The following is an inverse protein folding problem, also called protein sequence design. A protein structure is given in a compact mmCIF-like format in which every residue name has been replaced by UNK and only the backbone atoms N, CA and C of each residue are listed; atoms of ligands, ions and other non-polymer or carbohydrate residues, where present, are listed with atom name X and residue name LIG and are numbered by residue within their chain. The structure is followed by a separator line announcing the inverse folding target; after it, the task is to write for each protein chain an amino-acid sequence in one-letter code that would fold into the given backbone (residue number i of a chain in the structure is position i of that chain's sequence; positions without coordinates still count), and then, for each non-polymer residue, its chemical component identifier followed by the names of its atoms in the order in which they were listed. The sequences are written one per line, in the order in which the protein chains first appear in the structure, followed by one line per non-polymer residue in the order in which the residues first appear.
data_IF_142422883484
#
_entry.id   IF_142422883484
#
_cell.length_a   1.000
_cell.length_b   1.000
_cell.length_c   1.000
_cell.angle_alpha   90.00
_cell.angle_beta   90.00
_cell.angle_gamma   90.00
#
_symmetry.space_group_name_H-M   'P 1'
#
loop_
_entity.id
_entity.type
_entity.pdbx_description
1 polymer ?
#
# COMPACT_ATOMS: atom_id res chain seq x y z
N UNK A 1 9.92 6.14 15.62
CA UNK A 1 9.58 4.68 16.08
C UNK A 1 8.99 3.86 15.31
N UNK A 2 8.84 2.67 14.90
CA UNK A 2 8.71 1.75 14.22
C UNK A 2 7.22 1.73 13.63
N UNK A 3 6.20 2.11 14.63
CA UNK A 3 4.92 1.97 14.60
C UNK A 3 4.14 3.42 14.31
N UNK A 4 5.22 4.63 14.20
CA UNK A 4 4.62 5.79 13.89
C UNK A 4 5.02 5.85 12.50
N UNK A 5 4.22 6.94 11.68
CA UNK A 5 4.75 7.37 10.06
C UNK A 5 3.88 8.84 9.91
N UNK A 6 4.63 9.78 8.93
CA UNK A 6 4.62 11.08 8.78
C UNK A 6 4.91 11.91 10.24
N UNK A 7 5.01 13.29 9.82
CA UNK A 7 5.63 14.29 10.73
C UNK A 7 4.38 14.98 11.27
N UNK A 8 3.25 15.98 10.38
CA UNK A 8 2.54 16.71 10.85
C UNK A 8 0.78 15.51 10.72
N UNK A 9 0.63 15.09 9.66
CA UNK A 9 -0.02 14.38 9.36
C UNK A 9 0.30 12.99 9.84
N UNK A 10 0.24 12.66 10.85
CA UNK A 10 0.90 11.63 11.20
C UNK A 10 0.06 10.38 12.20
N UNK A 11 0.61 9.20 11.54
CA UNK A 11 -0.11 8.10 12.11
C UNK A 11 0.16 7.37 13.29
N UNK A 12 -0.21 6.14 14.05
CA UNK A 12 0.32 5.67 14.81
C UNK A 12 -0.46 4.21 14.50
N UNK A 13 -0.02 2.93 14.28
CA UNK A 13 -1.08 1.59 14.12
C UNK A 13 -0.42 0.74 15.00
N UNK A 14 -1.15 0.27 15.96
CA UNK A 14 -1.33 -0.96 17.08
C UNK A 14 -2.22 -2.35 16.57
N UNK A 15 -2.15 -3.12 17.37
CA UNK A 15 -2.94 -4.48 17.68
C UNK A 15 -2.24 -5.47 16.72
N UNK A 16 -3.00 -6.37 16.58
CA UNK A 16 -2.37 -7.88 15.86
C UNK A 16 -3.23 -8.96 15.24
N UNK A 17 -2.71 -9.45 14.39
CA UNK A 17 -3.64 -10.27 13.52
C UNK A 17 -4.58 -11.33 14.37
N UNK A 18 -3.98 -12.22 15.20
CA UNK A 18 -4.78 -12.77 16.34
C UNK A 18 -5.04 -11.64 17.80
N UNK A 19 -4.65 -10.98 17.86
CA UNK A 19 -5.13 -9.56 19.40
C UNK A 19 -6.37 -9.53 19.60
N UNK A 20 -7.22 -8.58 20.09
CA UNK A 20 -8.36 -8.17 20.23
C UNK A 20 -9.56 -7.21 18.58
N UNK A 21 -8.04 -6.66 17.99
CA UNK A 21 -8.08 -5.96 16.87
C UNK A 21 -6.89 -5.60 16.54
N UNK A 22 -6.70 -4.67 15.32
CA UNK A 22 -6.02 -3.68 14.84
C UNK A 22 -6.61 -2.23 14.58
N UNK A 23 -6.04 -1.08 14.92
CA UNK A 23 -6.00 0.02 15.04
C UNK A 23 -4.90 1.11 14.63
N UNK A 24 -5.39 2.47 14.31
CA UNK A 24 -5.09 3.24 13.72
C UNK A 24 -5.21 4.29 14.88
N UNK A 25 -4.51 5.33 15.40
CA UNK A 25 -4.86 7.21 15.47
C UNK A 25 -4.07 7.74 14.72
N UNK A 26 -4.98 8.47 13.82
CA UNK A 26 -4.28 9.71 13.15
C UNK A 26 -4.20 11.12 13.55
N UNK A 27 -3.36 11.28 13.63
CA UNK A 27 -2.61 12.91 14.39
C UNK A 27 -2.45 13.84 13.67
N UNK A 28 -2.99 15.20 13.71
CA UNK A 28 -2.48 15.90 12.65
C UNK A 28 -3.77 16.70 11.50
N UNK A 29 -4.62 15.79 11.66
CA UNK A 29 -5.85 15.90 10.65
C UNK A 29 -6.58 17.26 10.78
N UNK A 30 -6.42 18.02 9.75
CA UNK A 30 -7.53 19.55 10.09
C UNK A 30 -8.71 19.34 10.42
N UNK A 31 -8.98 20.42 11.38
CA UNK A 31 -10.34 20.40 11.70
C UNK A 31 -11.38 20.72 10.88
N UNK A 32 -12.80 20.35 10.54
CA UNK A 32 -13.44 20.98 9.65
C UNK A 32 -13.85 20.22 8.61
N UNK A 33 -13.12 19.31 8.61
CA UNK A 33 -13.04 18.22 7.10
C UNK A 33 -14.31 17.56 7.40
N UNK A 34 -15.16 17.60 6.30
CA UNK A 34 -16.19 16.44 6.14
C UNK A 34 -15.20 15.54 5.84
N UNK A 35 -16.40 14.34 6.53
CA UNK A 35 -15.35 12.90 6.10
C UNK A 35 -16.22 12.31 5.69
N UNK A 36 -16.50 11.77 4.51
CA UNK A 36 -17.09 10.20 4.04
C UNK A 36 -16.83 8.93 4.63
N UNK A 37 -17.69 8.25 5.69
CA UNK A 37 -17.17 7.94 6.56
C UNK A 37 -17.73 5.79 5.65
N UNK A 38 -18.34 6.23 4.91
CA UNK A 38 -18.45 5.00 3.80
C UNK A 38 -17.26 4.92 2.93
N UNK A 39 -17.19 5.99 2.61
CA UNK A 39 -15.88 5.83 1.69
C UNK A 39 -14.59 5.26 2.44
N UNK A 40 -14.64 5.45 3.82
CA UNK A 40 -13.56 4.67 4.41
C UNK A 40 -13.92 3.48 4.65
N UNK A 41 -14.81 2.91 4.89
CA UNK A 41 -15.19 1.45 5.03
C UNK A 41 -15.21 0.90 3.62
N UNK A 42 -15.55 1.65 2.64
CA UNK A 42 -15.37 1.02 0.92
C UNK A 42 -14.22 0.77 0.47
N UNK A 43 -12.88 1.57 1.24
CA UNK A 43 -11.52 1.00 0.82
C UNK A 43 -11.12 0.18 1.80
N UNK A 44 -11.56 -0.29 3.35
CA UNK A 44 -11.13 -1.54 3.78
C UNK A 44 -11.82 -2.60 3.51
N UNK A 45 -12.82 -2.10 2.33
CA UNK A 45 -13.81 -3.54 2.09
C UNK A 45 -12.84 -4.02 0.63
N UNK A 46 -12.08 -3.00 0.33
CA UNK A 46 -11.13 -3.18 -1.09
C UNK A 46 -9.75 -3.91 -0.49
N UNK A 47 -9.84 -3.97 0.92
CA UNK A 47 -8.69 -4.42 1.31
C UNK A 47 -8.50 -6.25 2.28
N UNK A 48 -9.87 -6.24 2.41
CA UNK A 48 -10.31 -7.23 3.30
C UNK A 48 -9.73 -8.38 2.26
N UNK A 49 -9.63 -9.74 4.12
CA UNK A 49 -9.73 -11.01 2.66
C UNK A 49 -10.93 -11.65 2.46
N UNK A 50 -10.90 -12.86 1.45
CA UNK A 50 -11.85 -13.52 1.25
C UNK A 50 -12.85 -12.91 -0.09
N UNK A 51 -12.41 -12.24 -0.54
CA UNK A 51 -13.18 -10.99 -2.00
C UNK A 51 -13.53 -11.92 -2.91
N UNK A 52 -12.64 -12.98 -2.90
CA UNK A 52 -12.54 -13.45 -4.55
C UNK A 52 -12.06 -15.04 -4.66
N UNK A 53 -12.23 -15.86 -5.39
CA UNK A 53 -11.61 -16.95 -5.52
C UNK A 53 -10.06 -17.27 -5.44
N UNK A 54 -9.42 -15.51 -5.89
CA UNK A 54 -7.68 -15.60 -6.27
C UNK A 54 -6.99 -14.98 -5.12
N UNK A 55 -8.15 -15.07 -4.06
CA UNK A 55 -7.58 -14.21 -2.73
C UNK A 55 -7.92 -15.63 -1.29
N UNK A 56 -7.27 -15.22 -0.48
CA UNK A 56 -7.40 -16.14 0.63
C UNK A 56 -8.81 -16.30 1.08
N UNK A 57 -8.94 -17.46 1.62
CA UNK A 57 -10.96 -18.27 1.96
C UNK A 57 -11.17 -17.39 3.00
N UNK A 58 -9.90 -16.63 3.91
CA UNK A 58 -10.54 -16.06 5.47
C UNK A 58 -11.84 -14.74 4.94
N UNK A 59 -12.70 -14.94 6.02
CA UNK A 59 -13.66 -13.81 6.08
C UNK A 59 -13.55 -13.37 7.26
N UNK A 60 -13.27 -12.15 6.62
CA UNK A 60 -13.42 -10.63 7.82
C UNK A 60 -14.54 -9.78 7.52
N UNK A 61 -15.04 -9.17 8.07
CA UNK A 61 -16.07 -7.94 8.11
C UNK A 61 -14.80 -6.46 7.81
N UNK A 62 -14.29 -5.96 8.56
CA UNK A 62 -13.53 -5.30 8.96
C UNK A 62 -14.09 -4.02 8.81
N UNK A 63 -14.94 -4.06 9.88
CA UNK A 63 -15.81 -3.11 10.02
C UNK A 63 -15.15 -2.04 10.77
N UNK A 64 -14.91 -0.77 10.73
CA UNK A 64 -14.50 0.28 11.39
C UNK A 64 -15.35 0.80 12.51
N UNK A 65 -14.92 1.07 13.91
CA UNK A 65 -15.49 1.85 14.77
C UNK A 65 -14.26 3.21 14.68
N UNK A 66 -15.23 4.13 14.46
CA UNK A 66 -14.60 5.88 14.94
C UNK A 66 -14.98 5.77 16.33
N UNK A 67 -13.51 5.91 17.04
CA UNK A 67 -13.47 6.11 18.53
C UNK A 67 -13.59 7.86 19.20
N UNK A 68 -13.32 8.69 18.47
CA UNK A 68 -12.45 10.16 18.83
C UNK A 68 -12.69 10.82 17.65
N UNK A 69 -12.43 12.23 17.80
CA UNK A 69 -11.57 13.06 16.48
C UNK A 69 -13.30 13.73 15.41
N UNK A 70 -14.27 13.27 15.57
CA UNK A 70 -15.34 13.52 14.57
C UNK A 70 -16.34 13.68 15.65
N UNK A 71 -16.75 15.14 15.00
CA UNK A 71 -18.43 15.35 15.47
C UNK A 71 -19.22 15.60 14.42
N UNK A 72 -20.38 14.61 14.18
CA UNK A 72 -21.44 14.48 13.25
C UNK A 72 -20.19 14.60 11.96
N UNK A 73 -19.69 13.39 11.77
CA UNK A 73 -18.80 13.36 10.33
C UNK A 73 -17.65 14.45 10.19
N UNK A 74 -17.59 15.31 11.14
CA UNK A 74 -16.38 16.33 10.80
C UNK A 74 -15.54 16.63 11.42
N UNK A 75 -14.45 16.03 11.23
CA UNK A 75 -13.18 16.72 12.16
C UNK A 75 -12.33 17.56 13.07
N UNK A 76 -12.44 17.45 13.99
CA UNK A 76 -12.15 18.35 15.29
C UNK A 76 -10.69 18.81 15.45
N UNK A 77 -9.69 18.33 14.38
CA UNK A 77 -8.25 18.56 14.46
C UNK A 77 -8.02 18.23 15.99
N UNK A 78 -8.53 17.03 16.54
CA UNK A 78 -7.78 16.03 17.87
C UNK A 78 -7.67 14.45 17.04
N UNK A 79 -6.87 14.03 18.00
CA UNK A 79 -6.50 12.34 17.27
C UNK A 79 -8.09 11.66 17.27
N UNK A 80 -7.92 11.21 15.64
CA UNK A 80 -8.94 10.42 15.25
C UNK A 80 -8.54 9.28 15.51
N UNK A 81 -9.02 8.29 16.68
CA UNK A 81 -8.62 6.82 17.05
C UNK A 81 -10.10 5.87 16.19
N UNK A 82 -9.07 4.84 15.33
CA UNK A 82 -10.25 4.19 14.36
C UNK A 82 -9.69 2.32 14.71
N UNK A 83 -10.42 1.54 15.22
CA UNK A 83 -10.25 0.35 15.54
C UNK A 83 -10.62 -0.59 14.55
N UNK A 84 -10.36 -1.72 14.30
CA UNK A 84 -11.40 -3.00 13.64
C UNK A 84 -10.98 -4.37 14.74
N UNK A 85 -12.03 -4.82 14.64
CA UNK A 85 -12.31 -6.35 15.31
C UNK A 85 -11.97 -7.48 14.66
N UNK A 86 -10.88 -7.91 15.50
CA UNK A 86 -11.11 -9.53 15.10
C UNK A 86 -11.45 -10.14 14.99
N UNK A 87 -12.68 -10.82 14.12
CA UNK A 87 -13.50 -12.06 14.54
C UNK A 87 -13.16 -13.51 14.16
N UNK A 88 -12.47 -14.05 13.16
CA UNK A 88 -12.55 -14.99 12.46
C UNK A 88 -10.62 -15.69 12.83
N UNK A 89 -10.68 -15.46 14.33
CA UNK A 89 -8.81 -15.90 14.79
C UNK A 89 -8.96 -17.44 14.55
N UNK A 90 -7.95 -18.09 14.21
CA UNK A 90 -8.05 -19.68 14.08
C UNK A 90 -6.63 -19.73 14.55
N UNK A 91 -6.39 -19.96 15.69
CA UNK A 91 -4.90 -20.59 16.57
C UNK A 91 -4.25 -21.76 15.93
N UNK A 92 -5.24 -22.79 16.08
CA UNK A 92 -5.20 -24.14 15.58
C UNK A 92 -4.49 -24.18 14.06
N UNK A 93 -5.09 -22.99 13.41
CA UNK A 93 -4.29 -23.00 11.86
C UNK A 93 -2.11 -23.13 11.60
N UNK A 94 -1.92 -22.69 13.03
CA UNK A 94 -0.69 -22.01 13.09
C UNK A 94 0.31 -22.88 13.79
N UNK A 95 -0.19 -24.62 14.32
CA UNK A 95 1.04 -24.83 15.30
C UNK A 95 1.58 -25.44 14.73
N UNK A 96 1.42 -26.04 13.24
CA UNK A 96 3.31 -26.51 12.67
C UNK A 96 4.06 -25.22 12.45
N UNK A 97 3.58 -24.17 12.21
CA UNK A 97 4.31 -22.83 11.82
C UNK A 97 5.40 -22.41 13.05
N UNK A 98 4.71 -22.57 14.65
CA UNK A 98 5.18 -22.58 15.69
C UNK A 98 6.47 -23.29 16.14
N UNK A 99 6.51 -24.31 15.39
CA UNK A 99 7.89 -25.29 15.36
C UNK A 99 9.04 -25.00 14.56
N UNK A 100 8.27 -24.60 13.29
CA UNK A 100 9.37 -24.56 12.18
C UNK A 100 9.04 -23.08 11.27
N UNK A 101 10.33 -22.56 11.01
CA UNK A 101 10.03 -21.37 10.44
C UNK A 101 10.25 -21.26 8.96
N UNK A 102 9.09 -20.62 8.69
CA UNK A 102 8.61 -20.04 7.23
C UNK A 102 9.62 -19.80 6.57
N UNK A 103 10.10 -20.22 5.26
CA UNK A 103 11.47 -19.60 3.86
C UNK A 103 10.51 -18.35 3.62
N UNK A 104 11.57 -17.16 4.10
CA UNK A 104 11.42 -15.51 3.45
C UNK A 104 9.89 -15.49 3.80
N UNK A 105 9.33 -15.57 5.33
CA UNK A 105 8.98 -15.09 6.08
C UNK A 105 9.20 -14.48 7.44
N UNK A 106 8.78 -13.75 8.33
CA UNK A 106 9.20 -12.92 9.23
C UNK A 106 9.82 -13.53 10.33
N UNK A 107 9.24 -15.01 10.89
CA UNK A 107 9.45 -15.54 11.38
C UNK A 107 10.50 -15.74 12.49
N UNK A 108 11.96 -16.04 11.69
CA UNK A 108 13.07 -16.18 12.11
C UNK A 108 13.81 -14.79 12.73
N UNK A 109 12.96 -14.08 11.95
CA UNK A 109 14.12 -12.28 11.96
C UNK A 109 13.68 -11.80 12.99
N UNK A 110 11.64 -12.18 13.35
CA UNK A 110 11.29 -11.42 14.73
C UNK A 110 12.24 -11.81 16.05
N UNK A 111 11.73 -13.72 16.12
CA UNK A 111 12.67 -14.28 16.94
C UNK A 111 13.67 -14.19 17.02
N UNK A 112 14.59 -13.53 16.19
CA UNK A 112 16.41 -12.80 16.53
C UNK A 112 15.86 -12.30 17.00
N UNK A 113 15.44 -10.71 16.66
CA UNK A 113 15.60 -9.48 17.11
C UNK A 113 14.42 -9.13 18.44
N UNK A 114 13.59 -9.96 18.89
CA UNK A 114 12.78 -9.70 19.90
C UNK A 114 13.03 -10.97 21.09
N UNK A 115 13.41 -11.61 20.34
CA UNK A 115 13.72 -13.22 21.59
C UNK A 115 12.08 -13.96 21.45
N UNK A 116 10.84 -13.19 21.31
CA UNK A 116 9.77 -14.11 21.08
C UNK A 116 9.22 -13.49 19.44
N UNK A 117 8.49 -14.24 19.22
CA UNK A 117 7.32 -14.26 17.85
C UNK A 117 6.01 -14.44 18.57
N UNK A 118 5.19 -13.76 17.89
CA UNK A 118 3.61 -14.18 18.29
C UNK A 118 3.31 -15.45 17.46
N UNK A 119 2.54 -16.29 18.59
CA UNK A 119 3.10 -18.03 17.87
C UNK A 119 1.27 -18.07 17.05
N UNK A 120 0.82 -17.22 17.42
CA UNK A 120 -0.57 -17.41 16.13
C UNK A 120 -0.53 -16.43 15.12
N UNK A 121 -0.16 -16.70 13.45
CA UNK A 121 -1.02 -16.01 12.39
C UNK A 121 -0.02 -14.84 12.42
N UNK A 122 1.22 -14.65 12.58
CA UNK A 122 2.10 -13.42 12.53
C UNK A 122 2.43 -12.32 13.25
N UNK A 123 1.23 -12.28 13.90
CA UNK A 123 1.11 -10.64 14.45
C UNK A 123 1.31 -9.56 13.94
N UNK A 124 2.35 -8.78 14.15
CA UNK A 124 2.36 -7.50 13.35
C UNK A 124 3.19 -7.66 11.88
N UNK A 125 3.66 -8.78 11.82
CA UNK A 125 4.42 -9.24 10.58
C UNK A 125 3.12 -9.48 9.33
N UNK A 126 1.72 -9.80 9.90
CA UNK A 126 0.74 -10.54 8.87
C UNK A 126 0.15 -8.77 7.98
N UNK A 127 -0.03 -8.90 7.00
CA UNK A 127 -1.08 -7.65 6.12
C UNK A 127 -2.02 -7.52 6.51
N UNK A 128 -2.65 -8.08 7.69
CA UNK A 128 -3.84 -7.44 8.57
C UNK A 128 -3.07 -6.18 9.80
N UNK A 129 -2.28 -5.66 9.59
CA UNK A 129 -1.81 -4.56 10.20
C UNK A 129 -2.33 -3.39 9.14
N UNK A 130 -2.35 -3.31 7.67
CA UNK A 130 -2.93 -2.62 6.56
C UNK A 130 -3.95 -2.40 7.05
N UNK A 131 -4.86 -2.82 7.69
CA UNK A 131 -6.05 -2.40 8.12
C UNK A 131 -5.88 -0.57 8.53
N UNK A 132 -4.92 -0.28 9.83
CA UNK A 132 -4.63 0.74 9.91
C UNK A 132 -4.54 1.92 8.84
N UNK A 133 -3.49 1.37 8.12
CA UNK A 133 -3.14 1.91 7.43
C UNK A 133 -4.13 2.40 5.92
N UNK A 134 -4.84 1.79 5.73
CA UNK A 134 -6.22 1.77 4.65
C UNK A 134 -7.45 2.85 5.20
N UNK A 135 -7.54 2.19 6.19
CA UNK A 135 -8.23 3.69 7.03
C UNK A 135 -7.75 4.99 7.40
N UNK A 136 -6.51 5.11 7.67
CA UNK A 136 -5.95 6.64 7.32
C UNK A 136 -5.45 7.07 6.12
N UNK A 137 -5.20 6.26 5.30
CA UNK A 137 -5.24 6.58 4.11
C UNK A 137 -6.23 7.22 3.49
N UNK A 138 -7.68 6.63 3.86
CA UNK A 138 -8.57 7.09 3.24
C UNK A 138 -9.34 8.45 4.07
N UNK A 139 -8.72 8.85 5.35
CA UNK A 139 -8.60 10.34 4.87
C UNK A 139 -7.72 11.08 4.92
N UNK A 140 -6.75 10.55 4.56
CA UNK A 140 -6.00 11.58 4.04
C UNK A 140 -5.98 11.99 2.25
N UNK A 141 -6.83 10.65 1.93
CA UNK A 141 -7.29 10.44 0.69
C UNK A 141 -8.45 11.83 0.27
N UNK A 142 -9.11 11.46 1.01
CA UNK A 142 -10.61 12.95 1.17
C UNK A 142 -9.65 14.26 1.69
N UNK A 143 -8.68 14.55 2.24
CA UNK A 143 -8.37 15.69 2.39
C UNK A 143 -7.21 16.08 1.23
N UNK A 144 -6.97 15.45 0.66
CA UNK A 144 -6.14 15.59 -0.66
C UNK A 144 -6.88 15.79 -1.36
N UNK A 145 -8.65 15.22 -1.97
CA UNK A 145 -9.37 15.33 -2.59
C UNK A 145 -9.89 17.08 -2.45
N UNK A 146 -9.97 17.29 -0.98
CA UNK A 146 -10.28 18.58 -0.98
C UNK A 146 -10.07 20.09 -0.49
N UNK A 147 -8.38 19.63 -0.65
CA UNK A 147 -7.46 20.47 -0.82
C UNK A 147 -7.11 21.22 -2.02
N UNK A 148 -6.84 20.26 -3.10
CA UNK A 148 -6.39 20.47 -4.47
C UNK A 148 -6.99 19.84 -5.55
N UNK A 149 -8.27 18.72 -5.35
CA UNK A 149 -8.86 18.08 -6.27
C UNK A 149 -7.48 16.68 -6.58
N UNK A 150 -6.58 16.30 -5.58
CA UNK A 150 -5.54 15.36 -5.85
C UNK A 150 -6.36 14.43 -6.12
N UNK A 151 -6.09 13.46 -7.07
CA UNK A 151 -6.57 11.91 -7.14
C UNK A 151 -5.44 11.11 -6.72
N UNK A 152 -6.20 9.60 -6.45
CA UNK A 152 -4.48 8.71 -6.48
C UNK A 152 -4.99 7.13 -6.63
N UNK A 153 -4.70 6.84 -7.74
CA UNK A 153 -5.29 5.08 -8.42
C UNK A 153 -4.60 4.58 -8.60
N UNK A 154 -4.30 3.24 -8.13
CA UNK A 154 -3.36 2.19 -8.30
C UNK A 154 -4.40 0.83 -8.92
N UNK A 155 -3.69 0.17 -9.90
CA UNK A 155 -3.76 -0.59 -10.02
C UNK A 155 -3.05 -2.05 -10.32
N UNK A 156 -3.21 -3.15 -10.73
CA UNK A 156 -2.24 -4.35 -10.43
C UNK A 156 -1.90 -4.36 -12.25
N UNK A 157 -0.62 -3.73 -12.32
CA UNK A 157 0.02 -3.92 -14.20
C UNK A 157 0.75 -5.22 -14.54
N UNK A 158 1.17 -5.97 -13.61
CA UNK A 158 1.44 -7.14 -13.68
C UNK A 158 1.46 -8.43 -12.98
N UNK A 159 1.15 -9.70 -13.07
CA UNK A 159 1.07 -11.02 -12.61
C UNK A 159 1.67 -11.41 -13.19
N UNK A 160 3.08 -12.20 -12.50
CA UNK A 160 4.11 -12.65 -12.83
C UNK A 160 4.98 -12.28 -13.70
N UNK A 161 4.27 -13.08 -15.14
CA UNK A 161 4.94 -12.69 -16.60
C UNK A 161 3.88 -11.97 -17.13
N UNK A 162 2.96 -11.65 -16.91
CA UNK A 162 1.74 -11.29 -17.82
C UNK A 162 1.43 -9.98 -17.43
N UNK A 163 1.61 -8.91 -18.48
CA UNK A 163 2.08 -7.19 -17.85
C UNK A 163 0.46 -6.66 -18.50
N UNK A 164 -0.13 -5.65 -18.37
CA UNK A 164 -0.78 -4.28 -19.27
C UNK A 164 0.19 -3.25 -19.14
N UNK A 165 -0.34 -2.61 -20.28
CA UNK A 165 0.52 -1.38 -20.70
C UNK A 165 -0.42 -0.05 -20.78
N UNK A 166 -1.19 -0.33 -20.40
CA UNK A 166 -2.57 1.23 -20.22
C UNK A 166 -1.74 2.53 -20.02
N UNK A 167 -2.39 3.47 -20.17
CA UNK A 167 -1.84 4.85 -20.20
C UNK A 167 -2.48 5.08 -19.21
N UNK A 168 -1.91 5.18 -18.22
CA UNK A 168 -2.07 5.77 -16.20
C UNK A 168 -3.05 6.57 -16.19
N UNK A 169 -3.10 8.01 -16.99
CA UNK A 169 -3.78 8.87 -16.79
C UNK A 169 -4.81 9.02 -17.22
N UNK A 170 -5.03 7.69 -18.07
CA UNK A 170 -6.78 7.46 -18.07
C UNK A 170 -7.54 6.23 -17.69
N UNK A 171 -6.54 5.79 -16.53
CA UNK A 171 -7.23 4.28 -15.60
C UNK A 171 -8.17 5.17 -14.48
N UNK A 172 -9.60 4.77 -14.40
CA UNK A 172 -10.54 4.81 -13.38
C UNK A 172 -10.02 4.14 -12.79
N UNK A 173 -11.34 4.87 -11.44
CA UNK A 173 -11.48 3.75 -10.12
C UNK A 173 -12.39 2.93 -10.53
N UNK A 174 -13.51 2.88 -11.61
CA UNK A 174 -14.68 2.07 -12.06
C UNK A 174 -13.79 0.55 -12.82
N UNK A 175 -12.80 1.33 -13.96
CA UNK A 175 -11.92 0.45 -14.85
C UNK A 175 -11.39 -0.56 -14.11
N UNK A 176 -10.44 0.00 -12.66
CA UNK A 176 -9.87 -0.71 -12.16
C UNK A 176 -10.65 -1.89 -10.68
N UNK A 177 -11.70 -1.48 -10.62
CA UNK A 177 -12.52 -2.06 -9.36
C UNK A 177 -13.84 -2.98 -11.07
N UNK A 178 -13.54 -3.17 -12.04
CA UNK A 178 -14.19 -3.98 -12.79
C UNK A 178 -13.98 -5.28 -12.84
N UNK A 179 -13.27 -5.65 -12.61
CA UNK A 179 -12.52 -7.02 -12.36
C UNK A 179 -11.73 -7.59 -11.19
N UNK A 180 -11.90 -8.72 -10.40
CA UNK A 180 -11.22 -9.35 -9.07
C UNK A 180 -9.94 -9.32 -9.26
N UNK A 181 -9.34 -9.02 -10.21
CA UNK A 181 -7.46 -8.91 -10.07
C UNK A 181 -7.02 -7.48 -9.77
N UNK A 182 -7.96 -6.55 -10.02
CA UNK A 182 -8.06 -5.27 -10.14
C UNK A 182 -6.88 -4.34 -11.47
N UNK A 183 -7.13 -4.70 -12.42
CA UNK A 183 -6.20 -5.11 -13.92
C UNK A 183 -7.21 -3.81 -14.99
N UNK A 184 -6.94 -2.68 -15.24
CA UNK A 184 -8.06 -1.99 -16.24
C UNK A 184 -8.28 -2.51 -17.42
N UNK A 185 -7.23 -3.70 -17.89
CA UNK A 185 -7.55 -4.03 -18.90
C UNK A 185 -8.12 -5.43 -19.33
N UNK A 186 -9.60 -5.48 -19.52
CA UNK A 186 -9.83 -6.65 -19.04
C UNK A 186 -9.41 -8.05 -19.84
N UNK A 187 -8.79 -8.06 -20.93
CA UNK A 187 -8.03 -8.77 -21.64
C UNK A 187 -7.25 -9.61 -21.03
N UNK A 188 -5.73 -8.72 -20.64
CA UNK A 188 -5.21 -9.21 -19.80
C UNK A 188 -5.61 -9.27 -18.10
N UNK A 189 -6.51 -8.94 -17.89
CA UNK A 189 -7.01 -9.10 -16.36
C UNK A 189 -7.45 -11.06 -16.58
N UNK A 190 -8.25 -11.52 -17.52
CA UNK A 190 -8.82 -12.56 -17.64
C UNK A 190 -7.31 -13.11 -17.49
N UNK A 191 -6.19 -13.49 -18.40
CA UNK A 191 -5.19 -14.19 -18.32
C UNK A 191 -4.11 -14.00 -16.76
N UNK A 192 -4.31 -12.67 -15.97
CA UNK A 192 -3.94 -12.79 -15.44
C UNK A 192 -4.58 -13.50 -13.67
N UNK A 193 -5.94 -13.84 -13.97
CA UNK A 193 -6.78 -14.45 -13.35
C UNK A 193 -6.38 -15.98 -13.60
N UNK A 194 -6.24 -16.15 -14.30
CA UNK A 194 -6.11 -17.96 -14.87
C UNK A 194 -4.73 -18.20 -14.45
N UNK A 195 -3.80 -17.46 -14.59
CA UNK A 195 -2.31 -17.34 -14.13
C UNK A 195 -2.40 -17.68 -12.29
N UNK A 196 -2.56 -16.77 -11.56
CA UNK A 196 -3.01 -17.09 -9.97
C UNK A 196 -3.75 -18.21 -10.01
N UNK A 197 -4.68 -18.91 -10.45
CA UNK A 197 -5.81 -19.91 -10.43
C UNK A 197 -4.37 -21.32 -10.91
N UNK A 198 -4.21 -21.55 -11.61
CA UNK A 198 -3.48 -22.15 -12.20
C UNK A 198 -2.27 -22.12 -10.99
N UNK A 199 -1.46 -21.21 -10.94
CA UNK A 199 -0.09 -21.34 -9.33
C UNK A 199 -0.83 -21.95 -8.21
N UNK A 200 -2.16 -21.39 -7.77
CA UNK A 200 -2.93 -21.65 -6.47
C UNK A 200 -3.14 -22.83 -6.39
N UNK A 201 -3.74 -23.48 -7.75
CA UNK A 201 -3.78 -25.05 -7.72
C UNK A 201 -2.86 -25.73 -7.55
N UNK A 202 -1.37 -25.17 -7.83
CA UNK A 202 -0.17 -26.09 -7.97
C UNK A 202 0.23 -25.91 -6.35
N UNK A 203 -0.33 -25.23 -5.42
CA UNK A 203 -0.19 -25.41 -3.95
C UNK A 203 0.96 -23.93 -3.96
N UNK A 204 1.49 -22.92 -5.13
CA UNK A 204 2.28 -22.21 -4.89
C UNK A 204 1.48 -20.90 -4.95
N UNK A 205 2.37 -19.82 -5.12
CA UNK A 205 1.92 -18.47 -5.05
C UNK A 205 3.07 -17.28 -6.32
N UNK A 206 2.65 -16.14 -6.47
CA UNK A 206 3.02 -15.39 -7.63
C UNK A 206 3.21 -14.31 -6.60
N UNK A 207 4.27 -13.22 -7.26
CA UNK A 207 4.30 -11.92 -7.39
C UNK A 207 3.84 -10.94 -8.18
N UNK A 208 4.69 -9.99 -8.46
CA UNK A 208 4.22 -8.77 -9.75
C UNK A 208 4.45 -7.47 -9.53
N UNK A 209 3.48 -6.46 -9.82
CA UNK A 209 4.01 -5.21 -9.97
C UNK A 209 2.69 -4.40 -9.60
N UNK A 210 2.24 -3.52 -8.87
CA UNK A 210 1.25 -2.23 -8.91
C UNK A 210 2.02 -1.38 -9.57
N UNK A 211 1.32 -0.69 -9.88
CA UNK A 211 1.00 0.82 -10.47
C UNK A 211 0.33 2.04 -10.11
N UNK A 212 0.50 2.49 -9.40
CA UNK A 212 0.06 3.61 -9.17
C UNK A 212 0.29 5.16 -9.44
N UNK A 213 -0.69 6.09 -9.81
CA UNK A 213 -0.86 7.58 -10.25
C UNK A 213 -1.90 8.14 -9.38
N UNK A 214 -0.49 9.56 -9.34
CA UNK A 214 -1.26 10.44 -8.64
C UNK A 214 -1.58 12.09 -9.21
N UNK A 215 -2.68 11.99 -9.70
CA UNK A 215 -3.49 12.87 -10.77
C UNK A 215 -3.49 14.13 -9.80
N UNK A 216 -3.13 15.38 -10.50
CA UNK A 216 -3.71 17.00 -9.83
C UNK A 216 -2.15 16.81 -8.66
N UNK A 217 -1.59 16.37 -8.40
CA UNK A 217 -0.58 16.66 -7.38
C UNK A 217 -0.40 18.35 -7.41
N UNK A 218 -0.35 19.19 -5.68
CA UNK A 218 -0.02 20.19 -5.16
C UNK A 218 1.62 20.33 -5.77
N UNK A 219 1.76 21.10 -6.33
CA UNK A 219 3.45 21.81 -6.75
C UNK A 219 4.23 21.82 -5.13
N UNK A 220 5.35 21.27 -5.17
CA UNK A 220 6.09 21.81 -4.20
C UNK A 220 6.20 20.61 -3.05
N UNK A 221 5.29 20.08 -3.15
CA UNK A 221 5.73 18.86 -2.04
C UNK A 221 6.72 18.26 -1.88
N UNK A 222 7.67 17.81 -1.16
CA UNK A 222 8.60 17.80 -0.81
C UNK A 222 9.60 18.31 -0.01
N UNK A 223 10.38 17.79 0.87
CA UNK A 223 11.57 18.82 1.54
C UNK A 223 13.18 18.37 2.03
N UNK A 224 14.00 18.76 0.41
CA UNK A 224 15.07 18.16 0.20
C UNK A 224 15.81 18.37 1.35
N UNK A 225 16.91 18.46 1.67
CA UNK A 225 18.02 17.43 0.78
C UNK A 225 17.00 15.70 1.37
N UNK A 226 17.15 15.42 2.44
CA UNK A 226 16.56 14.03 2.69
C UNK A 226 14.87 13.45 3.01
N UNK A 227 13.68 14.50 3.14
CA UNK A 227 12.66 13.90 2.78
C UNK A 227 12.35 14.48 1.75
N UNK A 228 12.94 14.31 0.28
CA UNK A 228 12.59 14.21 -1.01
C UNK A 228 11.21 13.50 -0.73
N UNK A 229 10.02 13.98 -1.97
CA UNK A 229 9.14 13.34 -1.86
C UNK A 229 9.30 11.73 -2.66
N UNK A 230 10.00 11.31 -3.18
CA UNK A 230 10.45 10.21 -3.80
C UNK A 230 10.65 9.54 -2.65
N UNK A 231 11.84 10.03 -1.91
CA UNK A 231 12.32 8.97 -0.82
C UNK A 231 10.86 8.84 0.37
N UNK A 232 10.30 9.79 0.51
CA UNK A 232 9.46 9.06 1.66
C UNK A 232 8.00 8.29 1.35
N UNK A 233 8.13 8.37 -0.81
CA UNK A 233 7.28 7.79 -1.16
C UNK A 233 7.96 6.27 -1.05
N UNK A 234 9.57 6.12 -1.33
CA UNK A 234 9.55 4.86 -1.27
C UNK A 234 9.65 3.99 0.38
N UNK A 235 10.12 5.13 1.04
CA UNK A 235 10.00 4.43 2.50
C UNK A 235 8.93 3.79 3.17
N UNK A 236 7.47 4.70 2.58
CA UNK A 236 6.37 4.26 2.60
C UNK A 236 6.00 3.04 2.07
N UNK A 237 6.65 2.66 0.81
CA UNK A 237 5.78 1.67 -0.14
C UNK A 237 6.56 0.45 0.62
N UNK A 238 8.01 0.82 0.40
CA UNK A 238 8.95 -0.79 0.82
C UNK A 238 8.51 -0.72 2.43
N UNK A 239 7.52 -0.15 3.25
CA UNK A 239 7.29 -0.56 4.28
C UNK A 239 6.15 -1.58 4.62
N UNK A 240 5.70 -1.72 3.27
CA UNK A 240 4.28 -2.64 3.02
C UNK A 240 4.93 -4.27 2.76
N UNK A 241 4.06 -5.22 3.60
CA UNK A 241 4.37 -6.72 3.51
C UNK A 241 4.78 -6.89 1.85
N UNK A 242 5.50 -7.84 1.79
CA UNK A 242 6.19 -8.43 0.43
C UNK A 242 6.72 -7.45 -0.80
N UNK A 243 6.49 -6.71 -0.14
CA UNK A 243 7.54 -5.28 -1.26
C UNK A 243 9.04 -5.75 -1.25
N UNK A 244 9.34 -5.61 -1.98
CA UNK A 244 10.69 -5.69 -3.13
C UNK A 244 11.39 -4.75 -3.85
N UNK A 245 10.85 -3.96 -4.35
CA UNK A 245 11.26 -2.79 -5.42
C UNK A 245 10.40 -1.81 -5.11
N UNK A 246 10.87 -0.29 -5.71
CA UNK A 246 10.09 0.93 -6.15
C UNK A 246 10.59 1.66 -7.57
N UNK A 247 9.94 2.00 -8.06
CA UNK A 247 10.61 2.68 -9.09
C UNK A 247 9.37 4.20 -9.33
N UNK A 248 9.83 5.28 -9.83
CA UNK A 248 9.61 6.43 -10.04
C UNK A 248 9.68 6.83 -11.74
N UNK A 249 8.37 7.76 -12.13
CA UNK A 249 8.75 8.05 -13.53
C UNK A 249 9.25 6.56 -14.21
N UNK A 250 10.57 7.08 -15.18
CA UNK A 250 11.29 6.38 -15.75
C UNK A 250 11.88 4.97 -15.14
N UNK A 251 11.98 5.14 -13.77
CA UNK A 251 12.68 4.39 -12.95
C UNK A 251 13.88 3.52 -13.47
N UNK A 252 14.44 2.41 -13.69
CA UNK A 252 15.43 1.25 -14.13
C UNK A 252 15.52 1.56 -15.53
N UNK A 253 14.30 1.84 -16.20
CA UNK A 253 14.38 1.89 -18.07
C UNK A 253 15.20 3.07 -18.09
N UNK A 254 15.17 4.24 -17.44
CA UNK A 254 15.81 5.66 -17.85
C UNK A 254 16.86 5.43 -17.47
N UNK A 255 17.53 4.42 -17.18
CA UNK A 255 19.37 4.25 -16.99
C UNK A 255 19.92 4.07 -18.29
N UNK A 256 18.85 3.46 -19.46
CA UNK A 256 19.18 3.60 -21.07
C UNK A 256 19.22 4.42 -21.72
N UNK A 257 18.62 5.16 -21.15
CA UNK A 257 18.22 7.08 -21.78
C UNK A 257 19.89 7.71 -21.85
N UNK A 258 19.84 8.59 -22.45
CA UNK A 258 20.89 9.60 -22.69
C UNK A 258 19.98 10.98 -21.81
N UNK A 259 21.19 11.48 -21.14
CA UNK A 259 20.40 12.79 -20.91
C UNK A 259 19.08 13.73 -21.72
N UNK A 260 19.78 14.02 -22.62
CA UNK A 260 19.01 14.73 -24.27
C UNK A 260 17.75 13.51 -24.33
N UNK A 261 17.41 12.68 -23.85
CA UNK A 261 16.62 12.16 -24.17
C UNK A 261 15.24 11.73 -23.11
N UNK A 262 15.82 11.76 -21.54
CA UNK A 262 15.50 11.53 -20.73
C UNK A 262 14.82 12.73 -20.09
N UNK A 263 15.43 14.38 -20.22
CA UNK A 263 15.17 15.68 -19.63
C UNK A 263 13.71 15.84 -20.08
N UNK A 264 13.14 16.05 -19.34
CA UNK A 264 11.66 16.68 -19.39
C UNK A 264 11.72 17.93 -19.96
N UNK A 265 11.68 18.66 -21.07
CA UNK A 265 11.67 19.74 -21.28
C UNK A 265 10.15 20.71 -21.17
N UNK A 266 10.52 21.75 -20.03
CA UNK A 266 9.58 23.05 -19.64
C UNK A 266 8.98 23.00 -21.28
N UNK A 267 7.77 23.58 -20.52
CA UNK A 267 6.62 24.26 -21.70
C UNK A 267 6.58 25.88 -21.16
N UNK A 268 6.10 26.18 -22.37
CA UNK A 268 5.77 27.96 -21.67
C UNK A 268 3.70 27.42 -21.86
N UNK A 269 3.44 28.12 -20.37
CA UNK A 269 1.75 27.67 -20.38
C UNK A 269 1.48 29.37 -20.71
N UNK A 270 0.36 29.28 -20.94
CA UNK A 270 -0.24 31.10 -20.68
C UNK A 270 -0.52 31.65 -19.67
N UNK A 271 -1.25 30.81 -18.07
CA UNK A 271 -1.31 31.33 -16.87
C UNK A 271 -0.08 30.73 -16.36
N UNK A 272 1.33 30.47 -16.47
CA UNK A 272 2.24 30.58 -15.97
C UNK A 272 2.41 29.47 -15.06
N UNK A 273 1.62 28.08 -15.39
CA UNK A 273 1.68 26.90 -14.72
C UNK A 273 2.89 26.28 -15.19
N UNK A 274 3.89 25.45 -14.01
CA UNK A 274 4.76 24.68 -14.60
C UNK A 274 4.23 23.19 -15.24
N UNK A 275 4.82 23.01 -16.64
CA UNK A 275 4.32 21.97 -17.24
C UNK A 275 5.80 21.39 -17.81
N UNK A 276 5.77 19.93 -18.43
CA UNK A 276 6.21 19.93 -18.79
C UNK A 276 5.93 18.64 -20.28
N UNK A 277 7.16 18.55 -21.49
CA UNK A 277 6.70 17.85 -22.77
C UNK A 277 6.45 16.49 -22.29
N UNK A 278 7.45 15.71 -21.93
CA UNK A 278 7.28 14.34 -21.25
C UNK A 278 7.19 14.28 -19.61
N UNK A 279 7.58 13.11 -18.79
CA UNK A 279 6.91 13.12 -18.00
C UNK A 279 8.25 11.40 -17.05
N UNK A 280 9.51 11.83 -17.35
CA UNK A 280 9.82 10.87 -17.48
C UNK A 280 10.62 10.81 -16.23
N UNK A 281 10.70 11.91 -15.15
CA UNK A 281 11.01 12.00 -14.25
C UNK A 281 9.70 11.52 -13.04
N UNK A 282 8.37 11.31 -13.73
CA UNK A 282 7.88 11.05 -12.66
C UNK A 282 6.72 11.77 -11.98
N UNK A 283 6.51 13.46 -12.17
CA UNK A 283 6.36 14.13 -11.27
C UNK A 283 7.08 14.85 -10.46
N UNK A 284 8.19 14.41 -10.37
CA UNK A 284 9.46 14.80 -9.57
C UNK A 284 10.63 15.40 -9.70
N UNK A 285 10.56 16.61 -9.60
CA UNK A 285 12.31 16.73 -9.61
C UNK A 285 12.42 17.08 -8.42
N UNK A 286 14.23 17.18 -8.53
CA UNK A 286 15.01 17.72 -7.68
C UNK A 286 14.26 17.33 -6.26
N UNK A 287 13.62 16.62 -6.39
CA UNK A 287 12.71 16.16 -4.96
C UNK A 287 11.36 16.64 -4.16
N UNK A 288 11.11 17.55 -5.35
CA UNK A 288 9.72 18.05 -5.21
C UNK A 288 9.20 17.91 -6.23
N UNK A 289 7.80 18.01 -6.26
CA UNK A 289 6.59 17.98 -6.90
C UNK A 289 6.38 18.70 -7.93
N UNK A 290 6.30 18.78 -9.32
CA UNK A 290 6.23 19.89 -10.07
C UNK A 290 5.01 20.11 -11.22
N UNK A 291 3.76 19.21 -10.78
CA UNK A 291 2.37 19.52 -10.90
C UNK A 291 1.93 18.76 -11.66
N UNK A 292 3.03 17.89 -12.62
CA UNK A 292 3.13 16.63 -13.38
C UNK A 292 2.37 15.25 -12.46
N UNK A 293 1.93 14.23 -13.45
CA UNK A 293 1.14 13.16 -12.40
C UNK A 293 2.43 12.78 -11.80
N UNK A 294 2.33 12.18 -10.52
CA UNK A 294 3.15 11.24 -10.16
C UNK A 294 3.10 9.49 -10.51
N UNK A 295 3.78 9.39 -11.09
CA UNK A 295 3.85 7.86 -11.77
C UNK A 295 4.85 6.90 -10.96
N UNK A 296 4.13 5.81 -9.91
CA UNK A 296 4.88 4.76 -9.23
C UNK A 296 5.03 3.80 -9.69
N UNK A 297 5.70 2.39 -9.52
CA UNK A 297 5.81 1.59 -9.49
C UNK A 297 6.12 0.69 -8.33
N UNK A 298 4.98 -0.10 -7.49
CA UNK A 298 5.94 -0.93 -6.59
C UNK A 298 5.54 -2.88 -6.74
N UNK A 299 7.12 -3.38 -6.46
CA UNK A 299 6.56 -5.11 -7.08
C UNK A 299 7.27 -5.52 -5.34
N UNK A 300 6.22 -6.54 -5.91
CA UNK A 300 5.64 -7.23 -4.44
C UNK A 300 6.20 -8.69 -4.74
N UNK A 301 6.77 -9.68 -4.08
CA UNK A 301 7.69 -11.00 -4.23
C UNK A 301 5.92 -12.25 -4.19
N UNK A 302 6.37 -13.00 -4.41
CA UNK A 302 5.53 -13.86 -4.04
C UNK A 302 5.07 -14.27 -2.52
N UNK A 303 4.26 -14.68 -2.36
CA UNK A 303 3.96 -14.75 -0.88
C UNK A 303 4.59 -16.28 -0.58
N UNK A 304 5.42 -15.88 1.12
CA UNK A 304 6.06 -17.15 1.66
C UNK A 304 5.25 -18.18 2.10
N UNK A 305 4.40 -18.17 2.54
CA UNK A 305 3.77 -19.13 2.92
C UNK A 305 2.50 -20.04 1.72
N UNK A 306 3.27 -21.41 1.31
CA UNK A 306 2.81 -21.67 0.31
C UNK A 306 2.36 -23.24 0.39
N UNK A 307 1.98 -24.00 0.07
CA UNK A 307 1.67 -25.76 -0.38
C UNK A 307 2.28 -26.37 -0.19
N UNK A 308 3.45 -26.03 -1.05
CA UNK A 308 4.39 -27.00 -1.40
C UNK A 308 5.42 -26.48 -0.39
N UNK A 309 6.06 -28.09 -0.31
CA UNK A 309 6.83 -28.54 0.83
C UNK A 309 8.25 -27.73 0.86
N UNK A 310 8.72 -27.53 1.64
CA UNK A 310 10.23 -26.47 1.66
C UNK A 310 11.04 -26.75 2.65
N UNK A 311 12.13 -26.69 2.43
CA UNK A 311 13.09 -27.07 3.38
C UNK A 311 12.93 -25.62 4.13
N UNK A 312 13.57 -26.05 5.57
CA UNK A 312 13.53 -25.07 6.71
C UNK A 312 14.56 -25.59 7.86
N UNK A 313 14.40 -25.10 8.85
CA UNK A 313 14.81 -25.33 10.36
C UNK A 313 13.79 -25.32 11.08
N UNK A 314 13.91 -25.95 12.16
CA UNK A 314 13.10 -25.66 13.28
C UNK A 314 13.62 -24.72 14.06
N UNK A 315 12.52 -24.50 15.45
CA UNK A 315 13.32 -23.28 16.94
C UNK A 315 14.45 -23.89 17.28
N UNK A 316 14.78 -24.76 17.52
CA UNK A 316 16.54 -25.05 17.71
C UNK A 316 17.38 -25.07 16.34
N UNK A 317 16.97 -24.79 15.45
CA UNK A 317 17.75 -24.54 14.34
C UNK A 317 18.61 -26.35 13.51
N UNK A 318 17.27 -27.17 14.36
CA UNK A 318 17.74 -28.49 13.23
C UNK A 318 16.71 -28.32 11.60
N UNK A 319 17.45 -29.05 10.92
CA UNK A 319 16.76 -29.26 9.58
C UNK A 319 15.34 -29.89 9.56
N UNK A 320 14.49 -29.37 8.64
CA UNK A 320 13.20 -29.58 8.66
C UNK A 320 12.36 -29.44 7.29
N UNK A 321 11.25 -29.69 7.30
CA UNK A 321 10.91 -29.41 5.74
C UNK A 321 9.45 -29.02 6.57
N UNK A 322 8.69 -27.82 5.86
CA UNK A 322 7.67 -27.67 6.26
C UNK A 322 6.27 -27.21 4.60
N UNK A 323 5.44 -27.56 5.03
CA UNK A 323 4.15 -27.68 4.45
C UNK A 323 2.92 -26.84 4.80
N UNK A 324 2.79 -25.39 4.43
CA UNK A 324 2.52 -25.00 5.44
C UNK A 324 0.39 -24.78 4.80
N UNK A 325 0.09 -25.74 5.93
CA UNK A 325 -1.88 -25.60 6.08
C UNK A 325 -2.12 -24.14 6.62
N UNK A 326 -3.41 -24.13 5.90
CA UNK A 326 -4.10 -22.77 5.97
C UNK A 326 -4.74 -22.17 4.83
N UNK A 327 -4.80 -20.65 5.15
CA UNK A 327 -5.89 -20.03 4.30
C UNK A 327 -4.64 -19.03 3.88
N UNK A 328 -4.20 -19.00 2.86
CA UNK A 328 -2.84 -18.09 2.28
C UNK A 328 -3.46 -17.82 1.21
N UNK A 329 -2.86 -16.16 1.03
CA UNK A 329 -3.69 -15.52 -0.29
C UNK A 329 -2.29 -16.52 -2.00
N UNK A 330 -2.69 -16.77 -2.48
CA UNK A 330 -2.03 -17.35 -4.08
C UNK A 330 -1.19 -15.95 -4.69
N UNK A 331 -1.94 -15.02 -4.76
CA UNK A 331 -1.21 -13.63 -4.68
C UNK A 331 -1.99 -12.16 -3.65
N UNK A 332 -0.92 -11.39 -3.17
CA UNK A 332 -1.69 -10.25 -2.54
C UNK A 332 -1.84 -9.65 -3.01
N UNK A 333 -1.24 -9.19 -4.60
CA UNK A 333 -1.67 -8.04 -5.07
C UNK A 333 -3.14 -7.06 -5.59
N UNK A 334 -4.18 -7.76 -5.76
CA UNK A 334 -5.79 -7.46 -5.91
C UNK A 334 -5.79 -6.68 -4.24
N UNK A 335 -5.45 -6.94 -3.16
CA UNK A 335 -5.59 -6.80 -1.93
C UNK A 335 -4.57 -5.41 -1.51
N UNK A 336 -3.27 -5.50 -2.01
CA UNK A 336 -2.34 -4.50 -2.17
C UNK A 336 -2.99 -3.42 -2.75
N UNK A 337 -3.52 -3.27 -3.83
CA UNK A 337 -3.69 -1.87 -4.36
C UNK A 337 -4.26 -0.60 -3.68
N UNK A 338 -5.37 -0.94 -2.61
CA UNK A 338 -5.76 0.16 -1.89
C UNK A 338 -4.42 0.52 -0.77
N UNK A 339 -3.90 -0.92 -0.59
CA UNK A 339 -2.59 -0.55 0.41
C UNK A 339 -1.65 0.77 -0.32
N UNK A 340 -1.73 0.20 -1.16
CA UNK A 340 -0.13 1.65 -2.19
C UNK A 340 -0.97 2.76 -2.18
N UNK A 341 -2.62 2.93 -3.09
CA UNK A 341 -3.22 3.97 -2.55
C UNK A 341 -2.79 4.51 -1.25
N UNK A 342 -3.40 4.08 -0.34
CA UNK A 342 -3.47 4.81 1.17
C UNK A 342 -2.03 5.10 1.70
N UNK A 343 -0.65 4.46 0.95
CA UNK A 343 0.44 4.93 2.02
C UNK A 343 0.88 6.10 1.21
N UNK A 344 0.84 6.25 -0.35
CA UNK A 344 0.76 7.30 -1.24
C UNK A 344 0.39 8.29 -0.87
N UNK A 345 -1.17 8.36 -0.42
CA UNK A 345 -1.93 9.72 0.23
C UNK A 345 -1.45 9.85 1.69
N UNK A 346 -1.15 9.06 2.16
CA UNK A 346 -0.31 8.91 3.85
C UNK A 346 0.76 10.38 3.50
N UNK A 347 1.68 9.86 1.98
CA UNK A 347 2.57 10.83 2.30
C UNK A 347 2.41 12.19 1.64
N UNK A 348 1.85 12.51 0.69
CA UNK A 348 1.24 13.59 0.00
C UNK A 348 0.44 14.53 1.09
N UNK A 349 -0.67 13.66 2.47
CA UNK A 349 -0.86 14.55 2.99
C UNK A 349 0.17 15.57 3.88
N UNK A 350 0.81 14.70 4.78
CA UNK A 350 2.10 14.91 5.09
C UNK A 350 2.97 15.82 4.51
N UNK A 351 3.30 16.27 3.47
CA UNK A 351 3.84 16.80 2.70
C UNK A 351 3.31 18.18 2.52
N UNK A 352 1.76 17.84 2.46
CA UNK A 352 0.98 18.95 2.17
C UNK A 352 0.72 20.24 3.24
N UNK A 353 0.96 19.23 4.34
CA UNK A 353 0.18 20.02 6.09
C UNK A 353 1.85 20.60 6.21
N UNK A 354 2.95 20.07 5.65
CA UNK A 354 4.44 20.32 5.86
C UNK A 354 4.76 22.02 5.19
N UNK A 355 4.13 22.00 3.63
CA UNK A 355 4.38 22.97 3.08
C UNK A 355 3.15 23.98 3.10
N UNK A 356 1.99 24.05 3.50
CA UNK A 356 1.59 24.73 4.06
C UNK A 356 2.10 25.75 5.51
N UNK A 357 1.97 24.96 6.18
CA UNK A 357 3.18 25.55 7.25
C UNK A 357 4.11 26.24 7.33
N UNK A 358 5.18 25.93 6.27
CA UNK A 358 6.40 26.64 5.56
C UNK A 358 6.25 27.69 4.66
N UNK A 359 5.05 27.24 3.80
CA UNK A 359 5.17 28.61 2.46
C UNK A 359 4.12 28.99 2.37
N UNK A 360 3.08 29.07 3.61
CA UNK A 360 1.81 29.86 3.51
C UNK A 360 1.77 31.16 4.75
N UNK A 361 2.96 31.74 4.79
CA UNK A 361 3.51 33.07 5.98
C UNK A 361 3.32 33.95 4.87
N UNK A 362 3.38 34.28 3.32
CA UNK A 362 3.76 35.27 2.47
C UNK A 362 3.01 34.78 1.45
#
# INVERSE_FOLDING_TARGET
MGSSFGTLFRIHSFGESHGGGVGVIVDGCPPRLELDLAAIQADLDRRKPGQSKITTPRKEDDQVEILSGLLDGVTLGTPIAMLVRNKDQRPQDYQEMAVAFRPSHADATYQAKYGIQARSGGGRASARETIGRVAAGAIARQLLARANGTEVIAWVRRIHDIETLVDGERVSRDDVEANIVRCPDPATAERMIARIEAIGREGDSCGGVIECVVRNPPVGLGMPVFDKLEADLAKALMSLPATKGFEIGSGFAGTLLRGSEHNDAFLATSDGSLRTATNNSGGIQGGISNGEPIVIRVAFKPTATIRKEQQTIDSEGKATTLAAKGRHDPCVLPRAVPMVEAMVALVLADHLLRQQGQCSLW
#
